data_IF_200517415506
#
_entry.id   IF_200517415506
#
_cell.length_a   1.000
_cell.length_b   1.000
_cell.length_c   1.000
_cell.angle_alpha   90.00
_cell.angle_beta   90.00
_cell.angle_gamma   90.00
#
_symmetry.space_group_name_H-M   'P 1'
#
loop_
_entity.id
_entity.type
_entity.pdbx_description
1 polymer ?
#
# COMPACT_ATOMS: atom_id res chain seq x y z
N UNK A 1 -6.01 21.28 21.27
CA UNK A 1 -6.20 20.97 20.24
C UNK A 1 -6.56 19.71 20.57
N UNK A 2 -8.08 18.99 20.09
CA UNK A 2 -8.77 17.94 20.31
C UNK A 2 -8.08 16.77 19.38
N UNK A 3 -7.68 15.27 20.00
CA UNK A 3 -7.44 14.29 19.46
C UNK A 3 -8.27 14.18 18.61
N UNK A 4 -8.14 14.58 17.24
CA UNK A 4 -8.99 14.19 16.18
C UNK A 4 -9.16 12.71 15.96
N UNK A 5 -10.39 11.58 16.32
CA UNK A 5 -10.90 11.09 16.54
C UNK A 5 -10.49 10.02 15.51
N UNK A 6 -9.62 8.70 15.71
CA UNK A 6 -8.91 7.68 14.54
C UNK A 6 -10.42 7.07 13.76
N UNK A 7 -9.88 7.32 12.30
CA UNK A 7 -11.34 6.62 11.91
C UNK A 7 -11.32 5.05 11.53
N UNK A 8 -11.76 4.16 12.13
CA UNK A 8 -11.57 2.79 11.89
C UNK A 8 -11.64 2.20 10.91
N UNK A 9 -12.49 2.98 9.43
CA UNK A 9 -12.20 2.80 8.07
C UNK A 9 -11.30 2.90 7.90
N UNK A 10 -9.94 3.35 7.67
CA UNK A 10 -8.88 3.62 6.72
C UNK A 10 -7.65 2.84 7.84
N UNK A 11 -7.98 1.88 8.88
CA UNK A 11 -7.49 0.93 9.63
C UNK A 11 -7.52 -0.01 8.98
N UNK A 12 -9.05 -0.58 8.79
CA UNK A 12 -9.55 -1.45 7.71
C UNK A 12 -9.00 -1.50 6.82
N UNK A 13 -9.44 -0.58 5.81
CA UNK A 13 -8.28 -0.10 4.11
C UNK A 13 -7.29 -0.72 4.38
N UNK A 14 -6.64 -0.40 5.43
CA UNK A 14 -4.88 -1.08 5.36
C UNK A 14 -4.92 -2.10 5.75
N UNK A 15 -5.78 -3.04 7.31
CA UNK A 15 -5.90 -4.29 6.90
C UNK A 15 -5.96 -5.25 5.75
N UNK A 16 -7.45 -5.16 4.77
CA UNK A 16 -7.33 -5.51 3.35
C UNK A 16 -6.46 -5.35 2.63
N UNK A 17 -6.00 -4.39 2.32
CA UNK A 17 -4.91 -4.03 1.60
C UNK A 17 -3.50 -4.98 1.47
N UNK A 18 -2.95 -4.95 3.00
CA UNK A 18 -1.63 -6.09 3.81
C UNK A 18 -2.24 -7.33 3.31
N UNK A 19 -3.26 -7.83 3.49
CA UNK A 19 -4.04 -8.80 3.27
C UNK A 19 -4.17 -9.05 1.65
N UNK A 20 -4.24 -8.18 1.07
CA UNK A 20 -4.51 -8.38 -0.62
C UNK A 20 -2.98 -8.08 -1.47
N UNK A 21 -1.55 -7.84 -0.30
CA UNK A 21 -0.74 -7.46 -0.56
C UNK A 21 0.04 -9.32 -0.89
N UNK A 22 -0.45 -10.01 0.39
CA UNK A 22 0.02 -11.38 0.40
C UNK A 22 -0.70 -12.38 -0.25
N UNK A 23 -2.05 -11.97 -0.69
CA UNK A 23 -2.76 -12.68 -1.68
C UNK A 23 -1.99 -12.48 -2.97
N UNK A 24 -1.54 -11.23 -3.12
CA UNK A 24 -1.23 -11.07 -4.49
C UNK A 24 0.43 -11.72 -5.05
N UNK A 25 1.19 -11.93 -3.61
CA UNK A 25 2.36 -12.92 -4.41
C UNK A 25 2.27 -14.11 -3.90
N UNK A 26 1.04 -14.62 -2.77
CA UNK A 26 0.95 -15.77 -3.01
C UNK A 26 0.92 -16.72 -4.43
N UNK A 27 0.17 -15.80 -5.19
CA UNK A 27 -1.54 -16.30 -6.20
C UNK A 27 -0.37 -15.91 -7.25
N UNK A 28 0.66 -15.07 -7.19
CA UNK A 28 1.41 -14.88 -8.23
C UNK A 28 2.12 -15.71 -9.50
N UNK A 29 1.90 -15.57 -10.88
CA UNK A 29 2.83 -17.01 -11.70
C UNK A 29 1.60 -18.12 -11.81
N UNK A 30 0.40 -17.92 -10.42
CA UNK A 30 -0.43 -19.15 -10.99
C UNK A 30 -1.31 -19.34 -12.54
N UNK A 31 -1.56 -19.94 -13.43
CA UNK A 31 -2.66 -19.94 -14.45
C UNK A 31 -3.70 -20.44 -14.67
N UNK A 32 -4.15 -20.63 -13.33
CA UNK A 32 -5.33 -21.35 -13.73
C UNK A 32 -6.22 -19.73 -12.46
N UNK A 33 -7.84 -19.86 -13.55
CA UNK A 33 -8.79 -18.70 -13.33
C UNK A 33 -8.87 -18.03 -12.16
N UNK A 34 -8.84 -19.35 -10.69
CA UNK A 34 -8.97 -18.78 -9.85
C UNK A 34 -7.60 -17.56 -9.35
N UNK A 35 -6.31 -18.16 -9.59
CA UNK A 35 -5.32 -17.61 -8.97
C UNK A 35 -5.09 -16.05 -9.80
N UNK A 36 -5.95 -16.24 -11.44
CA UNK A 36 -5.60 -15.17 -11.99
C UNK A 36 -6.69 -14.29 -11.57
N UNK A 37 -7.80 -14.69 -11.20
CA UNK A 37 -8.85 -13.46 -10.54
C UNK A 37 -8.04 -12.73 -9.21
N UNK A 38 -8.15 -13.64 -8.88
CA UNK A 38 -7.48 -13.17 -7.11
C UNK A 38 -6.09 -12.33 -6.84
N UNK A 39 -5.68 -12.69 -8.05
CA UNK A 39 -4.32 -11.78 -8.09
C UNK A 39 -4.91 -10.15 -8.95
N UNK A 40 -5.92 -10.00 -10.00
CA UNK A 40 -6.35 -9.15 -10.71
C UNK A 40 -7.03 -8.09 -9.58
N UNK A 41 -7.74 -8.99 -8.69
CA UNK A 41 -8.42 -8.09 -7.31
C UNK A 41 -7.18 -7.54 -6.44
N UNK A 42 -6.53 -8.54 -6.21
CA UNK A 42 -5.52 -8.15 -4.97
C UNK A 42 -4.75 -6.90 -5.38
N UNK A 43 -4.72 -6.84 -6.73
CA UNK A 43 -3.64 -5.45 -7.10
C UNK A 43 -4.66 -4.26 -6.60
N UNK A 44 -4.80 -3.69 -6.50
CA UNK A 44 -6.03 -2.47 -5.89
C UNK A 44 -4.87 -2.35 -4.38
N UNK A 45 -4.76 -3.21 -3.88
CA UNK A 45 -4.07 -2.64 -2.28
C UNK A 45 -3.15 -1.51 -2.58
N UNK A 46 -2.01 -1.43 -3.57
CA UNK A 46 -1.04 -0.70 -3.63
C UNK A 46 -1.39 0.82 -4.16
N UNK A 47 -2.42 0.84 -4.95
CA UNK A 47 -3.00 2.26 -5.26
C UNK A 47 -4.06 2.94 -4.07
N UNK A 48 -4.94 1.60 -3.63
CA UNK A 48 -5.13 2.16 -2.15
C UNK A 48 -4.83 3.00 -0.83
N UNK A 49 -3.33 1.98 -1.00
CA UNK A 49 -2.34 2.93 0.21
C UNK A 49 -2.05 4.30 -0.19
N UNK A 50 -1.62 4.47 -1.31
CA UNK A 50 -1.07 5.72 -1.84
C UNK A 50 -2.28 6.90 -1.77
N UNK A 51 -3.44 6.53 -2.31
CA UNK A 51 -4.87 7.34 -2.14
C UNK A 51 -5.56 7.07 -0.52
N UNK A 52 -5.23 6.65 0.65
CA UNK A 52 -4.87 7.00 2.05
C UNK A 52 -3.88 7.67 2.57
N UNK A 53 -2.74 7.43 1.72
CA UNK A 53 -1.81 7.87 2.31
C UNK A 53 -2.01 9.76 1.48
N UNK A 54 -2.36 9.76 0.56
CA UNK A 54 -2.35 11.27 -0.08
C UNK A 54 -3.72 12.24 0.68
N UNK A 55 -4.37 11.43 0.97
CA UNK A 55 -6.12 12.22 1.98
C UNK A 55 -5.52 12.47 3.28
N UNK A 56 -4.37 12.16 3.78
CA UNK A 56 -3.77 12.65 5.13
C UNK A 56 -2.74 13.57 5.12
N UNK A 57 -2.25 14.08 3.99
CA UNK A 57 -1.57 14.77 3.25
C UNK A 57 -0.87 16.78 3.91
N UNK A 58 -2.76 16.81 4.12
CA UNK A 58 -3.40 17.82 4.51
C UNK A 58 -3.01 18.29 5.54
N UNK A 59 -3.07 17.36 6.56
CA UNK A 59 -3.04 18.08 7.97
C UNK A 59 -1.29 17.70 8.80
N UNK A 60 -0.59 17.46 7.61
CA UNK A 60 1.08 17.89 8.14
C UNK A 60 1.67 19.01 7.20
N UNK A 61 1.02 19.88 6.56
CA UNK A 61 1.71 21.07 6.17
C UNK A 61 3.01 22.07 6.78
N UNK A 62 2.11 22.16 7.89
CA UNK A 62 2.68 23.67 9.10
C UNK A 62 3.61 22.88 9.58
N UNK A 63 4.02 21.49 9.56
CA UNK A 63 5.46 21.23 10.36
C UNK A 63 5.79 20.08 9.57
N UNK A 64 5.75 20.22 8.32
CA UNK A 64 6.80 19.38 7.17
C UNK A 64 8.04 18.82 7.75
N UNK A 65 8.57 19.53 7.93
CA UNK A 65 10.37 19.00 8.62
C UNK A 65 10.01 18.20 9.46
N UNK A 66 8.94 18.14 10.54
CA UNK A 66 8.96 17.28 12.02
C UNK A 66 8.49 16.27 11.60
N UNK A 67 7.29 16.08 10.58
CA UNK A 67 6.60 15.26 10.16
C UNK A 67 6.94 14.67 9.50
N UNK A 68 7.78 14.58 8.15
CA UNK A 68 8.80 14.08 7.57
C UNK A 68 9.68 13.44 8.23
N UNK A 69 10.65 13.78 9.22
CA UNK A 69 11.49 13.30 10.09
C UNK A 69 10.88 12.75 10.74
N UNK A 70 9.68 12.45 11.59
CA UNK A 70 9.19 11.18 12.48
C UNK A 70 8.62 9.78 11.18
N UNK A 71 8.30 10.33 10.02
CA UNK A 71 8.14 9.11 8.86
C UNK A 71 9.11 8.71 8.52
N UNK A 72 10.46 9.45 8.64
CA UNK A 72 11.54 8.77 8.17
C UNK A 72 12.16 7.68 9.23
N UNK A 73 11.80 8.08 10.34
CA UNK A 73 12.60 7.80 11.58
C UNK A 73 11.51 5.93 11.87
N UNK A 74 10.07 6.25 11.34
CA UNK A 74 8.96 5.40 12.34
C UNK A 74 9.07 4.92 10.79
N UNK A 75 9.41 4.67 9.51
CA UNK A 75 8.94 3.70 7.98
C UNK A 75 10.14 3.82 7.42
N UNK A 76 11.02 4.38 7.28
CA UNK A 76 12.63 4.13 6.08
C UNK A 76 13.44 3.66 6.80
N UNK A 77 14.13 4.14 8.17
CA UNK A 77 14.76 3.25 8.99
C UNK A 77 14.36 2.12 9.12
N UNK A 78 13.16 1.56 9.42
CA UNK A 78 12.74 0.16 9.44
C UNK A 78 12.95 -0.36 8.07
N UNK A 79 12.54 0.30 7.32
CA UNK A 79 12.80 -0.33 5.29
C UNK A 79 14.44 -0.72 5.17
N UNK A 80 15.30 0.41 5.95
CA UNK A 80 16.61 0.21 5.39
C UNK A 80 17.20 -1.23 6.08
N UNK A 81 16.89 -1.69 7.28
CA UNK A 81 17.12 -2.73 7.52
C UNK A 81 17.09 -3.32 7.18
N UNK A 82 15.50 -4.07 6.52
CA UNK A 82 14.54 -5.50 6.01
C UNK A 82 15.26 -5.15 4.55
N UNK A 83 15.54 -4.06 3.76
CA UNK A 83 16.38 -3.70 2.61
C UNK A 83 17.80 -4.61 2.57
N UNK A 84 18.49 -4.17 3.32
CA UNK A 84 19.88 -4.93 3.77
C UNK A 84 19.20 -6.70 3.70
N UNK A 85 18.27 -6.60 5.07
CA UNK A 85 18.17 -8.35 5.42
C UNK A 85 17.84 -8.99 4.12
N UNK A 86 17.40 -8.78 3.54
CA UNK A 86 16.70 -9.07 2.05
C UNK A 86 17.64 -9.66 1.03
N UNK A 87 18.67 -8.35 0.91
CA UNK A 87 19.84 -8.50 0.31
C UNK A 87 20.85 -9.70 0.51
N UNK A 88 20.85 -9.45 2.09
CA UNK A 88 21.95 -10.65 2.11
C UNK A 88 21.24 -11.94 1.98
N UNK A 89 19.99 -11.90 2.22
CA UNK A 89 19.09 -13.51 2.43
C UNK A 89 19.25 -13.87 0.64
N UNK A 90 18.89 -12.80 -0.10
CA UNK A 90 19.30 -13.61 -1.84
C UNK A 90 20.74 -13.68 -2.26
N UNK A 91 21.53 -13.05 -1.75
CA UNK A 91 22.85 -13.13 -1.67
C UNK A 91 23.14 -14.80 -1.39
N UNK A 92 22.78 -15.19 0.31
CA UNK A 92 23.04 -16.38 0.36
C UNK A 92 22.37 -17.63 -0.31
N UNK A 93 21.02 -17.22 -0.81
CA UNK A 93 20.35 -18.36 -1.32
C UNK A 93 20.24 -18.42 -2.48
N UNK A 94 20.28 -17.29 -3.31
CA UNK A 94 20.22 -17.13 -4.65
C UNK A 94 21.66 -16.63 -5.62
N UNK A 95 22.85 -16.54 -4.75
CA UNK A 95 23.88 -15.70 -5.16
C UNK A 95 23.96 -14.90 -5.65
N UNK A 96 22.81 -13.92 -5.61
CA UNK A 96 22.61 -12.43 -6.31
C UNK A 96 23.65 -11.73 -5.54
N UNK A 97 23.96 -10.12 -6.23
CA UNK A 97 24.73 -9.44 -5.49
C UNK A 97 23.71 -8.31 -6.00
N UNK A 98 23.89 -7.37 -4.64
CA UNK A 98 23.28 -6.07 -4.50
C UNK A 98 24.28 -5.03 -4.20
N UNK A 99 23.34 -3.79 -4.86
CA UNK A 99 24.30 -2.67 -4.25
C UNK A 99 24.39 -1.66 -3.45
N UNK A 100 24.64 -0.58 -3.07
CA UNK A 100 24.26 0.37 -2.23
C UNK A 100 22.53 1.11 -3.08
N UNK A 101 22.64 1.41 -3.73
CA UNK A 101 21.75 1.88 -4.77
C UNK A 101 20.53 0.73 -4.67
N UNK A 102 20.49 -0.70 -5.12
CA UNK A 102 19.43 -1.34 -4.66
C UNK A 102 18.63 -1.34 -3.31
N UNK A 103 19.51 -1.22 -2.22
CA UNK A 103 18.93 -0.72 -1.21
C UNK A 103 17.88 0.81 -0.90
N UNK A 104 18.78 1.71 -1.81
CA UNK A 104 17.75 3.19 -1.84
C UNK A 104 16.74 3.19 -2.39
N UNK A 105 16.85 2.09 -4.02
CA UNK A 105 16.06 2.22 -4.45
C UNK A 105 14.64 0.85 -4.47
N UNK A 106 14.87 0.31 -3.42
CA UNK A 106 13.91 -1.06 -3.03
C UNK A 106 14.13 -1.95 -4.35
N UNK A 107 15.33 -2.02 -4.94
CA UNK A 107 15.64 -3.38 -5.95
C UNK A 107 15.85 -4.32 -4.67
N UNK A 108 16.24 -4.45 -4.01
CA UNK A 108 17.02 -6.30 -3.55
C UNK A 108 16.02 -7.16 -3.09
N UNK A 109 14.34 -6.66 -2.87
CA UNK A 109 13.12 -7.92 -3.17
C UNK A 109 12.42 -6.91 -4.12
N UNK A 110 11.48 -7.57 -4.77
CA UNK A 110 10.35 -7.35 -5.73
C UNK A 110 9.27 -6.58 -5.03
N UNK A 111 9.43 -6.75 -3.77
CA UNK A 111 7.70 -5.39 -3.34
C UNK A 111 8.74 -4.83 -2.75
N UNK A 112 9.73 -4.47 -2.47
CA UNK A 112 10.53 -3.22 -1.63
C UNK A 112 10.12 -1.95 -2.41
N UNK A 113 10.12 -2.03 -3.76
CA UNK A 113 9.79 -0.92 -4.73
C UNK A 113 8.78 0.14 -4.04
N UNK A 114 7.84 -0.60 -3.05
CA UNK A 114 6.32 0.63 -3.14
C UNK A 114 6.92 1.07 -1.81
N UNK A 115 7.97 0.74 -1.00
CA UNK A 115 7.98 1.60 0.09
C UNK A 115 9.24 2.87 -0.19
N UNK A 116 9.99 2.50 -1.45
CA UNK A 116 10.53 4.02 -2.09
C UNK A 116 9.83 4.83 -2.54
N UNK A 117 8.76 4.63 -3.13
CA UNK A 117 7.78 5.46 -3.88
C UNK A 117 6.68 5.94 -2.85
N UNK A 118 6.48 5.00 -1.94
CA UNK A 118 5.64 5.84 -0.58
C UNK A 118 6.50 7.03 0.18
N UNK A 119 8.01 6.62 0.87
CA UNK A 119 8.95 7.36 0.93
C UNK A 119 9.00 8.78 0.32
N UNK A 120 8.87 8.75 -0.88
CA UNK A 120 9.31 9.72 -2.37
C UNK A 120 7.49 10.74 -1.71
N UNK A 121 6.82 10.22 -2.39
CA UNK A 121 5.51 11.04 -2.13
C UNK A 121 5.28 12.01 -0.26
N UNK A 122 5.56 10.46 0.64
CA UNK A 122 5.30 11.12 1.81
C UNK A 122 6.16 12.12 2.25
N UNK A 123 7.48 12.88 1.53
CA UNK A 123 8.22 13.65 2.03
C UNK A 123 8.14 15.02 0.76
N UNK A 124 7.56 14.60 -0.77
CA UNK A 124 7.67 16.13 -1.39
C UNK A 124 6.40 15.90 -1.54
N UNK A 125 5.42 15.27 -1.57
CA UNK A 125 3.78 15.48 -2.33
C UNK A 125 3.00 16.55 -0.71
N UNK A 126 3.34 16.32 0.43
CA UNK A 126 3.24 17.44 0.79
C UNK A 126 3.62 18.75 1.20
N UNK A 127 5.06 19.36 0.32
CA UNK A 127 5.02 20.39 -0.31
C UNK A 127 4.37 20.90 -1.46
N UNK A 128 3.51 20.30 -2.13
CA UNK A 128 2.04 20.92 -2.85
C UNK A 128 1.37 21.98 -1.89
N UNK A 129 1.26 21.17 -0.68
CA UNK A 129 0.38 22.65 0.09
C UNK A 129 0.97 24.04 0.33
N UNK A 130 1.97 23.94 0.25
CA UNK A 130 2.82 25.35 0.16
C UNK A 130 2.78 26.04 -1.24
N UNK A 131 1.90 25.11 -1.98
CA UNK A 131 1.47 26.62 -3.30
C UNK A 131 0.22 26.85 -2.99
N UNK A 132 0.06 27.78 -3.95
CA UNK A 132 -1.25 28.13 -3.71
C UNK A 132 -2.51 27.52 -4.23
N UNK A 133 -4.06 27.29 -3.55
CA UNK A 133 -4.55 26.44 -3.83
C UNK A 133 -4.92 25.90 -5.90
N UNK A 134 -4.83 27.07 -6.15
CA UNK A 134 -5.53 27.20 -7.54
C UNK A 134 -4.60 25.92 -8.12
N UNK A 135 -2.96 26.74 -7.99
CA UNK A 135 -1.83 26.05 -8.70
C UNK A 135 -1.74 24.43 -8.04
N UNK A 136 -1.85 24.26 -6.93
CA UNK A 136 -1.50 22.87 -6.22
C UNK A 136 -2.86 21.96 -6.71
N UNK A 137 -4.39 22.52 -6.61
CA UNK A 137 -5.29 21.34 -7.28
C UNK A 137 -5.24 21.51 -8.63
N UNK A 138 -4.30 21.99 -9.82
CA UNK A 138 -4.23 21.60 -11.51
C UNK A 138 -2.75 20.34 -11.53
N UNK A 139 -2.13 21.33 -10.02
CA UNK A 139 -0.92 20.05 -10.46
C UNK A 139 -1.28 18.51 -10.09
N UNK A 140 -2.28 18.73 -8.98
CA UNK A 140 -3.20 17.56 -8.64
C UNK A 140 -3.85 16.47 -9.99
N UNK A 141 -4.35 17.62 -10.48
CA UNK A 141 -5.23 16.84 -11.68
C UNK A 141 -4.26 16.66 -13.09
N UNK A 142 -2.86 17.21 -13.53
CA UNK A 142 -1.66 16.50 -13.67
C UNK A 142 -1.34 15.62 -13.62
N UNK A 143 -1.24 15.24 -12.44
CA UNK A 143 -0.75 14.46 -11.90
C UNK A 143 -1.26 12.83 -12.00
N UNK A 144 -2.53 13.45 -11.75
CA UNK A 144 -3.74 12.07 -11.94
C UNK A 144 -4.04 11.37 -13.73
N UNK A 145 -3.63 12.51 -14.35
CA UNK A 145 -3.92 12.65 -15.95
C UNK A 145 -2.85 11.77 -16.49
N UNK A 146 -1.96 12.56 -15.89
CA UNK A 146 -0.23 11.83 -16.45
C UNK A 146 -0.20 10.45 -15.85
N UNK A 147 -0.72 10.10 -14.32
CA UNK A 147 -0.31 8.83 -14.17
C UNK A 147 -1.39 7.83 -15.21
N UNK A 148 -2.19 8.10 -15.67
CA UNK A 148 -3.53 7.42 -16.37
C UNK A 148 -3.16 7.20 -17.84
N UNK A 149 -2.20 8.47 -18.02
CA UNK A 149 -1.51 8.59 -20.12
C UNK A 149 -0.77 7.29 -19.91
N UNK A 150 0.35 7.48 -18.82
CA UNK A 150 1.46 6.65 -18.77
C UNK A 150 0.88 4.85 -18.68
N UNK A 151 0.03 4.74 -17.70
CA UNK A 151 -0.17 3.36 -17.88
C UNK A 151 -0.65 2.81 -19.26
N UNK A 152 -1.69 3.40 -20.01
CA UNK A 152 -1.92 3.28 -21.11
C UNK A 152 -0.73 2.89 -22.39
N UNK A 153 0.19 4.32 -22.01
CA UNK A 153 1.35 3.74 -22.75
C UNK A 153 2.17 2.65 -22.36
N UNK A 154 2.53 2.16 -21.53
CA UNK A 154 3.05 0.83 -20.86
C UNK A 154 2.38 -0.16 -21.44
N UNK A 155 0.89 -0.06 -21.45
CA UNK A 155 -0.03 -1.34 -21.73
C UNK A 155 0.06 -1.49 -23.07
N UNK A 156 0.25 -0.19 -24.14
CA UNK A 156 0.21 -0.37 -25.59
C UNK A 156 1.60 -0.58 -26.06
N UNK A 157 2.82 -0.17 -25.49
CA UNK A 157 4.00 -0.72 -25.62
C UNK A 157 4.10 -1.95 -25.27
N UNK A 158 3.30 -2.86 -24.32
CA UNK A 158 3.25 -4.32 -23.65
C UNK A 158 2.75 -4.81 -24.69
N UNK A 159 1.70 -4.65 -25.43
CA UNK A 159 0.77 -4.94 -25.91
C UNK A 159 0.75 -5.24 -27.65
N UNK A 160 1.67 -4.46 -28.09
CA UNK A 160 1.82 -4.20 -29.30
C UNK A 160 3.18 -4.32 -29.92
N UNK A 161 4.01 -4.68 -28.74
CA UNK A 161 5.34 -4.48 -28.55
C UNK A 161 6.10 -3.39 -29.30
N UNK A 162 5.72 -2.42 -29.23
CA UNK A 162 6.29 -0.89 -29.77
C UNK A 162 6.63 -0.19 -28.07
N UNK A 163 7.71 0.31 -28.83
CA UNK A 163 9.00 1.33 -27.66
C UNK A 163 8.38 2.49 -27.53
N UNK A 164 7.39 3.06 -26.99
CA UNK A 164 6.36 4.58 -27.27
C UNK A 164 7.56 5.35 -25.69
N UNK A 165 7.76 4.73 -24.87
CA UNK A 165 8.49 5.05 -23.90
C UNK A 165 9.73 4.16 -23.16
N UNK A 166 10.79 4.29 -22.76
CA UNK A 166 12.39 3.56 -22.15
C UNK A 166 12.43 4.38 -20.89
N UNK A 167 11.93 3.52 -20.05
CA UNK A 167 12.56 3.97 -18.39
C UNK A 167 13.02 3.35 -17.95
N UNK A 168 14.33 3.23 -17.56
CA UNK A 168 15.20 2.20 -17.14
C UNK A 168 15.78 2.66 -15.50
N UNK A 169 14.57 3.59 -14.71
CA UNK A 169 14.71 3.83 -13.21
C UNK A 169 13.61 3.99 -12.72
N UNK A 170 12.81 4.13 -11.53
CA UNK A 170 12.11 4.67 -10.91
C UNK A 170 10.83 5.03 -11.48
N UNK A 171 9.83 4.59 -11.87
CA UNK A 171 9.01 5.69 -12.64
C UNK A 171 7.56 6.33 -11.69
N UNK A 172 7.88 7.16 -10.89
CA UNK A 172 7.45 7.83 -10.00
C UNK A 172 5.80 8.67 -10.72
N UNK A 173 5.72 8.74 -12.25
CA UNK A 173 4.56 9.09 -13.06
C UNK A 173 3.41 7.93 -12.92
N UNK A 174 3.52 6.23 -12.49
CA UNK A 174 2.96 5.62 -12.90
C UNK A 174 2.18 5.48 -11.61
N UNK A 175 2.35 6.24 -10.35
CA UNK A 175 1.79 5.72 -9.10
C UNK A 175 1.40 7.31 -8.28
N UNK A 176 2.11 8.29 -9.19
CA UNK A 176 1.40 9.80 -8.62
C UNK A 176 0.13 9.83 -8.50
N UNK A 177 -0.52 9.43 -9.45
CA UNK A 177 -2.14 9.92 -9.89
C UNK A 177 -3.27 9.50 -8.61
N UNK A 178 -2.57 8.38 -8.16
CA UNK A 178 -3.08 7.59 -6.66
C UNK A 178 -3.08 8.16 -5.58
N UNK A 179 -2.37 8.77 -5.18
CA UNK A 179 -1.44 9.88 -4.25
C UNK A 179 -2.31 10.93 -4.63
N UNK A 180 -2.74 11.79 -6.00
CA UNK A 180 -2.99 12.70 -6.06
C UNK A 180 -4.71 12.89 -6.32
N UNK A 181 -5.56 11.65 -6.22
CA UNK A 181 -6.43 10.96 -5.95
C UNK A 181 -7.01 11.42 -4.20
N UNK A 182 -6.00 10.83 -3.30
CA UNK A 182 -6.60 11.19 -2.27
C UNK A 182 -6.33 12.15 -1.65
N UNK A 183 -5.14 13.31 -1.92
CA UNK A 183 -4.91 14.65 -1.87
C UNK A 183 -6.25 15.77 -2.23
N UNK A 184 -6.70 15.15 -3.55
CA UNK A 184 -7.97 15.49 -4.14
C UNK A 184 -8.91 15.90 -3.60
N UNK A 185 -9.03 14.16 -2.82
CA UNK A 185 -10.45 14.02 -2.00
C UNK A 185 -10.63 15.25 -1.09
N UNK A 186 -9.16 15.44 -0.13
CA UNK A 186 -8.65 16.48 1.13
C UNK A 186 -9.20 17.97 0.48
N UNK A 187 -8.95 18.32 -0.79
CA UNK A 187 -9.04 19.47 -0.99
C UNK A 187 -11.02 19.88 -1.86
N UNK A 188 -11.39 18.76 -1.74
CA UNK A 188 -12.73 19.19 -2.01
C UNK A 188 -13.72 17.95 -1.00
N UNK A 189 -13.77 18.78 0.37
CA UNK A 189 -14.86 18.49 1.77
C UNK A 189 -16.12 18.42 0.70
N UNK A 190 -16.94 18.77 -0.03
CA UNK A 190 -17.72 19.09 -0.59
C UNK A 190 -18.78 17.64 -0.90
N UNK A 191 -17.20 16.80 -1.66
CA UNK A 191 -17.08 15.42 -2.14
C UNK A 191 -17.65 14.53 -1.13
N UNK A 192 -16.73 14.57 -0.22
CA UNK A 192 -16.90 13.76 1.31
C UNK A 192 -18.59 14.14 1.78
N UNK A 193 -18.79 15.35 1.81
CA UNK A 193 -20.13 15.27 2.48
C UNK A 193 -21.32 14.84 1.58
N UNK A 194 -21.08 14.60 -0.17
CA UNK A 194 -22.12 14.35 -0.63
C UNK A 194 -22.00 12.80 -0.82
N UNK A 195 -20.70 12.32 -0.68
CA UNK A 195 -20.61 10.47 -0.73
C UNK A 195 -21.41 10.35 0.78
N UNK A 196 -21.15 10.61 2.10
CA UNK A 196 -21.61 10.96 2.91
C UNK A 196 -23.59 10.92 2.91
N UNK A 197 -23.88 11.96 2.24
CA UNK A 197 -25.30 11.71 2.46
C UNK A 197 -25.90 10.94 1.44
N UNK A 198 -25.10 10.51 0.27
CA UNK A 198 -25.30 9.39 -0.73
C UNK A 198 -24.76 7.92 -0.97
N UNK A 199 -24.64 7.34 0.55
CA UNK A 199 -23.75 6.44 0.58
C UNK A 199 -24.47 5.13 -0.46
N UNK A 200 -25.58 4.67 -0.75
CA UNK A 200 -25.96 3.90 -1.06
C UNK A 200 -25.87 4.09 -3.37
N UNK A 201 -25.91 5.15 -3.83
CA UNK A 201 -25.88 5.44 -4.89
C UNK A 201 -24.45 5.72 -5.25
N UNK A 202 -23.51 6.22 -4.37
CA UNK A 202 -21.46 5.99 -4.28
C UNK A 202 -21.74 4.47 -4.39
N UNK A 203 -21.94 3.51 -3.29
CA UNK A 203 -21.59 2.73 -3.96
C UNK A 203 -21.95 1.93 -5.06
N UNK A 204 -23.16 2.00 -5.55
CA UNK A 204 -23.24 1.48 -6.59
C UNK A 204 -22.38 1.72 -7.69
N UNK A 205 -22.27 3.18 -8.29
CA UNK A 205 -21.03 4.22 -8.95
C UNK A 205 -19.62 3.23 -8.58
N UNK A 206 -19.14 2.82 -7.59
CA UNK A 206 -18.09 2.31 -6.88
C UNK A 206 -17.99 1.00 -7.65
N UNK A 207 -19.44 0.18 -7.30
CA UNK A 207 -18.93 -1.14 -7.86
C UNK A 207 -19.19 -1.16 -8.95
N UNK A 208 -20.09 -0.36 -9.83
CA UNK A 208 -19.86 -0.38 -11.55
C UNK A 208 -18.50 0.10 -11.90
N UNK A 209 -17.47 0.99 -11.20
CA UNK A 209 -16.26 1.33 -11.74
C UNK A 209 -15.31 0.33 -11.40
N UNK A 210 -15.16 -1.03 -10.19
CA UNK A 210 -14.99 -1.26 -9.72
C UNK A 210 -14.85 -2.84 -11.06
N UNK A 211 -16.14 -3.11 -11.45
CA UNK A 211 -16.47 -3.81 -12.37
C UNK A 211 -16.04 -3.73 -13.96
N UNK A 212 -16.03 -2.40 -14.34
CA UNK A 212 -15.21 -1.89 -15.22
C UNK A 212 -13.77 -2.51 -15.41
N UNK A 213 -13.08 -1.61 -14.12
CA UNK A 213 -11.36 -2.50 -14.32
C UNK A 213 -11.30 -3.28 -14.09
N UNK A 214 -11.77 -4.35 -13.16
CA UNK A 214 -11.98 -6.24 -13.29
C UNK A 214 -12.24 -6.76 -14.77
N UNK A 215 -13.33 -6.15 -15.46
CA UNK A 215 -13.86 -6.89 -16.60
C UNK A 215 -12.78 -6.78 -17.86
N UNK A 216 -11.96 -5.12 -17.75
CA UNK A 216 -11.82 -4.74 -19.36
C UNK A 216 -10.42 -6.11 -19.45
N UNK A 217 -9.62 -6.04 -18.72
CA UNK A 217 -8.22 -7.05 -18.59
C UNK A 217 -8.75 -8.41 -19.43
N UNK A 218 -10.04 -9.24 -18.73
CA UNK A 218 -10.59 -10.47 -19.44
C UNK A 218 -11.17 -10.39 -20.44
N UNK A 219 -11.96 -9.46 -21.33
CA UNK A 219 -12.39 -9.31 -22.76
C UNK A 219 -11.19 -8.75 -23.43
N UNK A 220 -10.03 -8.08 -22.77
CA UNK A 220 -9.19 -7.71 -23.78
C UNK A 220 -8.16 -8.85 -23.78
N UNK A 221 -8.38 -9.73 -23.06
CA UNK A 221 -7.26 -11.42 -23.13
C UNK A 221 -5.94 -10.89 -23.01
N UNK A 222 -5.66 -9.67 -21.80
CA UNK A 222 -4.09 -9.11 -21.37
C UNK A 222 -4.18 -9.53 -20.01
N UNK A 223 -4.97 -10.46 -19.48
CA UNK A 223 -4.69 -10.92 -17.99
C UNK A 223 -3.05 -11.28 -17.74
N UNK A 224 -2.83 -10.94 -16.14
CA UNK A 224 -1.37 -11.16 -16.14
C UNK A 224 -0.80 -10.33 -15.44
N UNK A 225 -1.10 -8.99 -15.51
CA UNK A 225 0.05 -8.02 -15.18
C UNK A 225 -1.00 -6.54 -14.92
N UNK A 226 -1.66 -6.21 -13.96
CA UNK A 226 -2.47 -5.00 -13.99
C UNK A 226 -1.68 -3.61 -13.85
N UNK A 227 -0.55 -4.13 -12.80
CA UNK A 227 0.47 -3.39 -12.49
C UNK A 227 1.00 -2.02 -14.18
N UNK A 228 0.86 -2.21 -15.32
CA UNK A 228 0.73 -1.73 -16.34
C UNK A 228 0.18 -1.23 -17.32
N UNK A 229 -1.77 -1.53 -16.96
CA UNK A 229 -2.75 -1.17 -17.43
C UNK A 229 -3.56 0.36 -16.73
N UNK A 230 -4.07 0.55 -17.91
CA UNK A 230 -5.34 1.51 -17.44
C UNK A 230 -6.38 1.11 -16.35
N UNK A 231 -6.99 -0.10 -16.85
CA UNK A 231 -7.81 -0.89 -16.34
C UNK A 231 -7.42 -0.87 -14.41
N UNK A 232 -6.75 -0.81 -14.14
CA UNK A 232 -6.22 -0.40 -12.72
C UNK A 232 -7.01 0.78 -11.89
N UNK A 233 -6.78 1.81 -12.63
CA UNK A 233 -7.77 2.83 -12.35
C UNK A 233 -8.83 2.86 -12.07
N UNK A 234 -9.86 2.29 -12.56
CA UNK A 234 -11.42 2.45 -12.48
C UNK A 234 -11.24 0.71 -11.54
N UNK A 235 -10.91 -0.35 -11.37
CA UNK A 235 -10.63 -1.61 -10.21
C UNK A 235 -10.43 -1.14 -8.72
N UNK A 236 -8.83 0.01 -8.78
CA UNK A 236 -8.95 0.79 -7.57
C UNK A 236 -9.77 1.33 -6.66
N UNK A 237 -9.96 2.54 -8.01
CA UNK A 237 -10.77 3.62 -7.15
C UNK A 237 -12.23 3.24 -6.98
N UNK A 238 -12.97 2.24 -7.77
CA UNK A 238 -14.13 1.34 -7.52
C UNK A 238 -13.86 1.02 -5.87
N UNK A 239 -13.11 -0.20 -6.01
CA UNK A 239 -13.07 -1.15 -5.03
C UNK A 239 -12.82 -0.31 -3.64
N UNK A 240 -11.79 0.92 -3.68
CA UNK A 240 -11.47 1.75 -2.56
C UNK A 240 -12.55 2.52 -2.28
N UNK A 241 -13.27 2.94 -2.95
CA UNK A 241 -14.32 3.95 -2.73
C UNK A 241 -15.18 3.19 -1.59
N UNK A 242 -15.53 1.80 -2.54
CA UNK A 242 -16.59 0.58 -1.96
C UNK A 242 -16.41 0.09 -0.33
N UNK A 243 -15.37 -0.04 -0.93
CA UNK A 243 -14.75 -1.11 0.94
C UNK A 243 -15.16 0.49 2.27
N UNK A 244 -14.64 1.28 1.71
CA UNK A 244 -14.99 2.94 2.24
C UNK A 244 -16.05 3.20 2.83
N UNK A 245 -16.98 2.98 1.77
CA UNK A 245 -18.20 3.30 2.33
C UNK A 245 -18.72 2.15 3.04
N UNK A 246 -18.25 1.43 2.53
CA UNK A 246 -19.05 -0.28 3.66
C UNK A 246 -18.33 -0.25 5.20
N UNK A 247 -17.22 0.30 5.53
CA UNK A 247 -16.31 0.08 6.68
C UNK A 247 -16.69 1.36 7.29
N UNK A 248 -17.65 2.52 6.54
CA UNK A 248 -18.18 3.33 7.17
C UNK A 248 -19.76 3.73 7.31
N UNK A 249 -20.46 2.17 7.66
CA UNK A 249 -21.47 1.77 8.30
C UNK A 249 -21.51 1.31 9.95
N UNK A 250 -22.51 1.41 10.43
CA UNK A 250 -22.47 0.66 11.66
C UNK A 250 -22.30 -0.95 11.80
N UNK A 251 -21.22 -1.15 12.56
CA UNK A 251 -21.19 -2.67 12.86
C UNK A 251 -21.06 -3.72 11.49
N UNK A 252 -19.66 -3.41 10.74
CA UNK A 252 -19.39 -3.97 10.15
C UNK A 252 -18.68 -5.28 10.05
N UNK A 253 -18.60 -5.72 8.87
CA UNK A 253 -18.06 -7.41 9.15
C UNK A 253 -16.48 -7.60 10.08
N UNK A 254 -16.26 -7.99 10.68
CA UNK A 254 -14.61 -7.90 10.92
C UNK A 254 -13.58 -6.76 11.12
N UNK A 255 -14.32 -5.54 11.49
CA UNK A 255 -13.75 -4.40 11.79
C UNK A 255 -12.86 -4.30 12.84
N UNK A 256 -13.03 -5.38 14.03
CA UNK A 256 -11.99 -5.18 14.71
C UNK A 256 -10.16 -5.76 14.56
N UNK A 257 -10.81 -7.08 13.52
CA UNK A 257 -9.78 -7.92 13.38
C UNK A 257 -9.33 -7.21 12.54
N UNK A 258 -9.69 -6.80 11.17
CA UNK A 258 -9.06 -6.21 9.77
C UNK A 258 -8.32 -4.66 10.63
N UNK A 259 -8.69 -3.86 11.68
CA UNK A 259 -8.23 -2.68 11.82
C UNK A 259 -6.85 -3.05 12.98
N UNK A 260 -7.38 -4.28 13.97
CA UNK A 260 -5.75 -4.96 14.40
C UNK A 260 -4.68 -5.56 13.50
N UNK A 261 -5.20 -5.82 12.21
CA UNK A 261 -4.10 -5.87 11.24
C UNK A 261 -3.28 -5.09 10.35
N UNK A 262 -4.32 -4.29 9.89
CA UNK A 262 -4.56 -2.66 9.73
C UNK A 262 -2.73 -1.75 10.36
N UNK A 263 -3.38 -1.84 11.88
CA UNK A 263 -2.37 -1.35 12.77
C UNK A 263 -0.75 -1.70 12.63
N UNK A 264 -0.68 -2.93 12.45
CA UNK A 264 0.55 -3.78 12.05
C UNK A 264 1.20 -3.99 10.57
N UNK A 265 0.38 -3.01 9.69
CA UNK A 265 0.77 -3.30 8.38
C UNK A 265 1.83 -3.34 7.92
N UNK A 266 2.74 -1.90 8.32
CA UNK A 266 4.35 -2.06 8.11
C UNK A 266 5.31 -3.77 8.51
N UNK A 267 4.78 -4.21 9.71
CA UNK A 267 5.60 -5.50 10.33
C UNK A 267 5.26 -6.42 9.16
N UNK A 268 4.12 -6.61 8.59
CA UNK A 268 3.40 -8.23 8.05
C UNK A 268 4.04 -7.22 6.88
N UNK A 269 4.18 -6.08 6.13
CA UNK A 269 4.75 -5.85 4.50
C UNK A 269 6.09 -6.41 4.85
N UNK A 270 6.89 -6.21 5.78
CA UNK A 270 8.60 -5.92 5.67
C UNK A 270 8.57 -7.90 5.83
N UNK A 271 7.88 -8.58 6.59
CA UNK A 271 7.89 -9.80 7.00
C UNK A 271 7.64 -10.76 5.73
N UNK A 272 5.91 -10.39 5.66
CA UNK A 272 5.63 -11.86 4.72
C UNK A 272 6.61 -12.35 3.38
N UNK A 273 7.17 -11.76 2.91
CA UNK A 273 7.83 -11.93 1.14
C UNK A 273 8.76 -12.94 2.11
N UNK A 274 9.57 -13.01 2.70
CA UNK A 274 10.21 -14.30 3.66
C UNK A 274 10.18 -15.84 3.10
N UNK A 275 8.39 -15.63 4.00
CA UNK A 275 7.87 -17.16 3.86
C UNK A 275 7.40 -17.62 2.64
N UNK A 276 7.14 -16.06 1.31
CA UNK A 276 6.16 -16.53 0.39
C UNK A 276 6.67 -17.65 -0.61
N UNK A 277 7.88 -17.33 -0.92
CA UNK A 277 8.67 -18.43 -1.92
C UNK A 277 8.92 -19.61 -1.46
N UNK A 278 9.60 -20.16 -0.08
CA UNK A 278 9.56 -21.05 0.95
C UNK A 278 8.21 -21.66 1.18
N UNK A 279 7.06 -20.88 1.48
CA UNK A 279 5.74 -22.13 2.14
C UNK A 279 5.29 -22.43 0.88
N UNK A 280 5.39 -21.65 -0.46
CA UNK A 280 4.47 -21.89 -1.55
C UNK A 280 5.17 -22.65 -2.74
N UNK A 281 6.71 -22.83 -2.09
CA UNK A 281 7.13 -23.63 -3.55
C UNK A 281 7.72 -24.84 -2.88
N UNK A 282 7.99 -24.79 -1.44
CA UNK A 282 8.35 -26.05 -1.19
C UNK A 282 7.72 -26.65 -0.02
N UNK A 283 7.38 -25.80 1.13
CA UNK A 283 6.72 -26.39 2.04
C UNK A 283 4.88 -27.31 2.14
N UNK A 284 4.27 -25.90 1.26
CA UNK A 284 3.02 -26.39 0.66
C UNK A 284 3.02 -26.06 -0.87
N UNK A 285 3.51 -27.47 -1.83
CA UNK A 285 2.98 -26.23 -3.18
C UNK A 285 1.80 -27.30 -2.93
N UNK A 286 0.47 -26.45 -4.05
CA UNK A 286 -1.02 -26.31 -4.63
C UNK A 286 -2.14 -25.94 -3.58
N UNK A 287 -1.31 -25.42 -2.05
CA UNK A 287 -2.80 -24.34 -1.35
C UNK A 287 -2.34 -23.03 -0.93
N UNK A 288 -2.30 -22.44 -2.05
CA UNK A 288 -2.07 -21.24 -2.08
C UNK A 288 -3.17 -19.92 -0.75
N UNK A 289 -4.40 -20.71 -0.74
CA UNK A 289 -5.03 -20.29 0.38
C UNK A 289 -4.34 -20.56 1.60
N UNK A 290 -4.42 -21.61 1.80
CA UNK A 290 -3.34 -21.70 3.73
C UNK A 290 -2.00 -21.25 3.54
N UNK A 291 -1.08 -21.24 2.39
CA UNK A 291 -0.12 -20.46 2.54
C UNK A 291 -0.10 -19.36 2.66
N UNK A 292 -1.33 -18.34 2.39
CA UNK A 292 -1.34 -17.05 2.47
C UNK A 292 -1.66 -16.79 4.26
N UNK A 293 -2.89 -17.58 4.39
CA UNK A 293 -3.31 -17.77 5.65
C UNK A 293 -1.94 -17.47 7.01
N UNK A 294 -1.38 -18.96 6.94
CA UNK A 294 0.11 -19.24 7.23
C UNK A 294 0.66 -17.87 7.80
N UNK A 295 0.98 -17.10 6.43
CA UNK A 295 1.97 -15.83 6.10
C UNK A 295 1.44 -15.22 7.16
N UNK A 296 0.09 -14.71 6.61
CA UNK A 296 -0.14 -13.50 7.85
C UNK A 296 -0.64 -13.70 9.46
N UNK A 297 -0.74 -14.94 9.77
CA UNK A 297 -1.32 -15.43 11.08
C UNK A 297 0.49 -15.76 12.02
N UNK A 298 1.51 -15.91 11.23
CA UNK A 298 3.15 -15.78 11.42
C UNK A 298 3.38 -14.38 11.77
N UNK A 299 2.70 -13.07 10.51
CA UNK A 299 3.27 -12.26 10.97
C UNK A 299 3.00 -11.27 12.21
N UNK A 300 1.39 -12.00 12.03
CA UNK A 300 1.05 -11.34 13.39
C UNK A 300 1.77 -11.97 14.84
N UNK A 301 1.56 -12.74 14.73
CA UNK A 301 2.12 -13.67 16.18
C UNK A 301 3.76 -13.12 16.55
N UNK A 302 4.24 -12.75 15.38
CA UNK A 302 5.74 -12.28 15.33
C UNK A 302 5.70 -11.05 15.88
N UNK A 303 5.09 -10.31 15.21
CA UNK A 303 4.63 -9.11 15.75
C UNK A 303 4.07 -8.63 16.97
N UNK A 304 3.02 -9.60 17.62
CA UNK A 304 2.56 -9.57 18.94
C UNK A 304 3.89 -9.81 19.73
N UNK A 305 4.80 -10.91 19.38
CA UNK A 305 5.86 -11.19 20.35
C UNK A 305 6.90 -10.33 20.96
N UNK A 306 7.21 -9.55 19.86
CA UNK A 306 7.62 -8.06 19.84
C UNK A 306 7.30 -6.90 20.27
N UNK A 307 6.15 -7.09 20.31
CA UNK A 307 4.94 -5.86 21.15
C UNK A 307 5.36 -6.12 22.21
N UNK A 308 4.79 -7.21 22.88
CA UNK A 308 5.09 -7.60 24.66
C UNK A 308 6.18 -7.88 25.04
N UNK A 309 7.35 -7.72 24.25
CA UNK A 309 8.72 -7.98 24.76
C UNK A 309 9.35 -6.78 25.11
N UNK A 310 8.84 -5.77 23.89
CA UNK A 310 9.13 -4.50 24.26
C UNK A 310 8.67 -3.36 25.17
N UNK A 311 7.06 -3.94 25.52
CA UNK A 311 6.34 -3.17 27.21
C UNK A 311 7.24 -4.02 28.11
N UNK A 312 7.67 -5.17 28.44
CA UNK A 312 8.23 -5.64 29.17
C UNK A 312 9.72 -5.07 29.00
N UNK A 313 10.50 -4.94 28.34
CA UNK A 313 11.82 -3.93 28.76
C UNK A 313 11.34 -2.63 28.90
N UNK A 314 10.69 -1.76 28.47
CA UNK A 314 9.83 -0.94 28.84
C UNK A 314 9.26 -0.44 30.42
N UNK A 315 8.41 -1.31 30.91
CA UNK A 315 8.14 -1.78 32.45
C UNK A 315 9.37 -2.01 33.39
N UNK A 316 10.36 -2.90 33.41
CA UNK A 316 11.63 -3.29 33.39
C UNK A 316 12.47 -1.87 33.97
N UNK A 317 12.71 -1.27 32.58
CA UNK A 317 13.25 0.16 32.69
C UNK A 317 12.98 1.66 33.59
N UNK A 318 11.65 1.15 33.88
CA UNK A 318 10.87 2.46 34.79
C UNK A 318 11.23 1.68 36.01
N UNK A 319 10.59 0.89 36.64
CA UNK A 319 11.16 0.15 38.21
C UNK A 319 12.67 0.47 38.09
N UNK A 320 13.41 0.26 37.31
CA UNK A 320 14.96 0.50 37.60
C UNK A 320 14.92 2.20 37.96
N UNK A 321 14.47 2.65 37.60
CA UNK A 321 14.63 4.42 37.22
C UNK A 321 13.73 4.95 38.53
N UNK A 322 12.68 4.17 39.09
CA UNK A 322 12.03 4.38 40.31
C UNK A 322 12.95 3.96 41.40
N UNK A 323 13.64 2.95 40.93
CA UNK A 323 14.95 2.41 42.63
C UNK A 323 16.24 3.33 42.34
N UNK A 324 16.49 4.24 41.50
CA UNK A 324 17.95 4.73 41.60
C UNK A 324 17.69 5.99 42.09
N UNK A 325 16.39 6.64 42.48
CA UNK A 325 16.10 7.79 43.01
C UNK A 325 16.20 7.74 45.06
N UNK A 326 16.71 6.80 45.60
CA UNK A 326 16.48 6.08 47.10
C UNK A 326 18.31 6.15 47.41
N UNK A 327 19.00 6.69 46.96
CA UNK A 327 20.15 6.90 47.14
C UNK A 327 21.00 8.01 47.52
#
# INVERSE_FOLDING_TARGET
MTAKVRNPMFDVLKGLGIISVIFSHVYRGGTDPLAVFVREVAMWCVPMFFMVQGYFMSSGASDWAQSTWKKIKKTYVPYLYWAVAYGIFFWFTAGKTFTFMDIIYGKTALHLYYMFYYMVFAIICPLLYFLPRAIRVSTLWIMLFSNIAMNIILEISKTYHVTIFSWSGPNIIKWWGFIAIGMLLAEYPRAIEYIKNHPRQMAAAAFAVFFIGLAEPYLAGTTGYLFNKGALFPLSVGLTLLLAIYYSTPNPLGEKFLSYVGSRTLGIYLGHFFLVDFLRIQLIPGDRALVAVIILFTCLAVKEIKDRAKLKLFSANSVLKTRGFEG
#
